data_IF_723521406516
#
_entry.id   IF_723521406516
#
_cell.length_a   1.000
_cell.length_b   1.000
_cell.length_c   1.000
_cell.angle_alpha   90.00
_cell.angle_beta   90.00
_cell.angle_gamma   90.00
#
_symmetry.space_group_name_H-M   'P 1'
#
loop_
_entity.id
_entity.type
_entity.pdbx_description
1 polymer ?
#
# COMPACT_ATOMS: atom_id res chain seq x y z
N UNK A 1 19.97 -2.80 31.74
CA UNK A 1 20.48 -2.55 30.52
C UNK A 1 19.36 -2.62 29.80
N UNK A 2 19.71 -1.38 29.17
CA UNK A 2 18.58 -0.29 27.97
C UNK A 2 18.83 -1.55 26.55
N UNK A 3 17.27 -1.76 26.55
CA UNK A 3 16.98 -2.63 25.42
C UNK A 3 17.25 -1.92 24.35
N UNK A 4 18.13 -2.02 23.61
CA UNK A 4 18.98 -1.33 22.16
C UNK A 4 17.56 -1.34 21.31
N UNK A 5 17.39 -0.25 20.69
CA UNK A 5 16.37 0.19 19.85
C UNK A 5 16.43 -0.32 18.50
N UNK A 6 15.62 -1.18 18.40
CA UNK A 6 15.26 -1.71 17.34
C UNK A 6 16.11 -0.82 15.66
N UNK A 7 16.79 -1.56 14.42
CA UNK A 7 16.99 -0.60 13.42
C UNK A 7 15.20 -0.40 12.79
N UNK A 8 15.14 0.69 12.02
CA UNK A 8 13.81 1.02 11.40
C UNK A 8 14.06 0.39 10.21
N UNK A 9 13.21 -0.24 9.80
CA UNK A 9 12.83 -0.56 8.37
C UNK A 9 11.64 -0.19 8.01
N UNK A 10 11.84 0.66 6.84
CA UNK A 10 10.43 1.25 5.87
C UNK A 10 9.89 0.47 4.93
N UNK A 11 8.79 -0.05 4.62
CA UNK A 11 8.92 -0.92 3.85
C UNK A 11 7.48 -0.36 2.49
N UNK A 12 8.05 0.06 1.40
CA UNK A 12 6.98 0.67 0.24
C UNK A 12 6.57 -0.40 -0.52
N UNK A 13 5.35 -0.77 -0.14
CA UNK A 13 4.46 -1.65 -1.29
C UNK A 13 3.28 -0.71 -2.13
N UNK A 14 3.34 -1.74 -2.98
CA UNK A 14 2.43 -1.26 -4.44
C UNK A 14 1.37 -2.96 -4.47
N UNK A 15 0.95 -2.58 -5.61
CA UNK A 15 -0.35 -3.72 -5.78
C UNK A 15 0.81 -5.18 -6.35
N UNK A 16 1.68 -4.97 -6.40
CA UNK A 16 2.90 -6.24 -6.96
C UNK A 16 2.78 -7.53 -5.70
N UNK A 17 2.95 -6.72 -4.25
CA UNK A 17 3.00 -7.83 -3.08
C UNK A 17 1.59 -8.55 -2.97
N UNK A 18 0.74 -8.02 -3.59
CA UNK A 18 -0.74 -8.47 -3.34
C UNK A 18 -1.44 -9.64 -4.66
N UNK A 19 -0.04 -9.22 -5.62
CA UNK A 19 -0.71 -10.00 -6.58
C UNK A 19 -0.43 -11.63 -6.72
N UNK A 20 0.17 -12.08 -6.12
CA UNK A 20 0.36 -13.58 -5.95
C UNK A 20 -0.96 -14.39 -4.84
N UNK A 21 -1.75 -13.15 -4.39
CA UNK A 21 -2.85 -13.22 -3.06
C UNK A 21 -3.91 -13.57 -3.89
N UNK A 22 -3.75 -13.36 -5.57
CA UNK A 22 -5.11 -13.23 -6.53
C UNK A 22 -5.58 -11.97 -6.54
N UNK A 23 -4.99 -10.51 -6.15
CA UNK A 23 -5.43 -9.36 -6.36
C UNK A 23 -4.95 -8.60 -7.51
N UNK A 24 -5.73 -8.11 -8.34
CA UNK A 24 -5.05 -7.75 -9.83
C UNK A 24 -4.37 -6.68 -9.77
N UNK A 25 -3.44 -6.05 -10.03
CA UNK A 25 -2.29 -5.50 -10.00
C UNK A 25 -3.06 -3.95 -11.22
N UNK A 26 -2.62 -2.93 -10.78
CA UNK A 26 -2.76 -1.63 -11.50
C UNK A 26 -1.66 -1.62 -12.61
N UNK A 27 -2.21 -1.56 -13.88
CA UNK A 27 -1.39 -1.57 -15.45
C UNK A 27 -1.22 0.24 -15.27
N UNK A 28 -0.31 0.95 -15.57
CA UNK A 28 -0.30 2.14 -15.88
C UNK A 28 -0.39 2.22 -17.32
N UNK A 29 -0.06 1.16 -17.51
CA UNK A 29 0.29 1.38 -19.26
C UNK A 29 -0.89 1.59 -20.22
N UNK A 30 -2.05 1.09 -19.77
CA UNK A 30 -2.78 0.41 -20.52
C UNK A 30 -3.81 1.50 -20.08
N UNK A 31 -4.09 2.09 -18.62
CA UNK A 31 -4.93 2.37 -17.72
C UNK A 31 -6.11 2.22 -17.19
N UNK A 32 -5.91 0.95 -17.10
CA UNK A 32 -6.59 -0.42 -16.67
C UNK A 32 -6.45 -0.95 -15.17
N UNK A 33 -7.84 -1.30 -14.74
CA UNK A 33 -7.84 -1.28 -13.17
C UNK A 33 -8.96 -2.38 -13.14
N UNK A 34 -8.64 -3.60 -13.25
CA UNK A 34 -9.17 -4.67 -12.97
C UNK A 34 -9.96 -4.80 -14.31
N UNK A 35 -9.80 -4.31 -15.36
CA UNK A 35 -10.74 -4.43 -16.53
C UNK A 35 -11.45 -3.00 -17.04
N UNK A 36 -11.40 -2.26 -15.87
CA UNK A 36 -12.25 -0.91 -15.90
C UNK A 36 -11.08 0.34 -16.28
N UNK A 37 -11.33 1.28 -17.19
CA UNK A 37 -10.93 2.37 -17.43
C UNK A 37 -10.76 3.08 -15.99
N UNK A 38 -9.78 3.90 -15.49
CA UNK A 38 -8.97 4.60 -14.02
C UNK A 38 -10.41 5.95 -14.19
N UNK A 39 -10.40 6.51 -15.30
CA UNK A 39 -11.63 7.57 -15.26
C UNK A 39 -12.97 7.40 -15.07
N UNK A 40 -13.50 5.92 -15.22
CA UNK A 40 -14.87 5.60 -15.37
C UNK A 40 -14.96 5.51 -13.52
N UNK A 41 -13.93 4.89 -12.62
CA UNK A 41 -13.96 4.20 -11.77
C UNK A 41 -13.12 5.36 -10.20
N UNK A 42 -12.26 5.62 -10.63
CA UNK A 42 -11.43 6.17 -9.69
C UNK A 42 -11.20 7.47 -9.81
N UNK A 43 -12.35 8.33 -9.77
CA UNK A 43 -11.89 9.68 -10.12
C UNK A 43 -13.48 10.39 -9.31
N UNK A 44 -13.02 11.74 -9.04
CA UNK A 44 -14.59 12.73 -8.09
C UNK A 44 -15.12 12.48 -9.57
N UNK A 45 -15.20 12.96 -10.94
CA UNK A 45 -15.75 13.09 -11.82
C UNK A 45 -16.46 11.63 -11.94
N UNK A 46 -16.10 10.55 -12.02
CA UNK A 46 -16.71 8.98 -12.41
C UNK A 46 -17.92 9.21 -11.16
N UNK A 47 -17.46 9.23 -10.24
CA UNK A 47 -18.47 9.31 -8.45
C UNK A 47 -19.35 10.06 -8.88
N UNK A 48 -19.17 11.43 -9.26
CA UNK A 48 -20.56 12.35 -9.87
C UNK A 48 -21.04 11.95 -10.71
N UNK A 49 -20.50 11.58 -11.80
CA UNK A 49 -21.43 11.11 -13.26
C UNK A 49 -22.17 9.66 -13.25
N UNK A 50 -21.68 8.54 -12.44
CA UNK A 50 -22.24 7.35 -12.30
C UNK A 50 -21.87 6.46 -11.27
N UNK A 51 -22.26 7.28 -9.93
CA UNK A 51 -21.94 6.51 -8.58
C UNK A 51 -22.44 5.07 -8.39
N UNK A 52 -23.29 4.54 -8.88
CA UNK A 52 -23.56 3.13 -9.02
C UNK A 52 -22.47 2.52 -9.42
N UNK A 53 -21.73 2.68 -10.71
CA UNK A 53 -20.89 1.84 -11.19
C UNK A 53 -19.83 2.03 -10.29
N UNK A 54 -19.36 3.10 -9.86
CA UNK A 54 -18.55 3.13 -8.87
C UNK A 54 -18.64 2.23 -7.38
N UNK A 55 -19.05 2.46 -6.46
CA UNK A 55 -19.93 1.82 -5.89
C UNK A 55 -19.84 0.05 -5.92
N UNK A 56 -20.55 -0.38 -7.23
CA UNK A 56 -20.78 -1.92 -7.98
C UNK A 56 -19.27 -2.14 -7.60
N UNK A 57 -17.97 -1.88 -8.55
CA UNK A 57 -16.61 -1.67 -8.60
C UNK A 57 -15.94 -1.88 -7.20
N UNK A 58 -16.15 -0.89 -6.19
CA UNK A 58 -15.61 -0.96 -5.02
C UNK A 58 -16.08 -2.56 -4.20
N UNK A 59 -17.37 -2.46 -4.05
CA UNK A 59 -17.67 -3.61 -3.58
C UNK A 59 -17.47 -4.96 -3.68
N UNK A 60 -16.98 -5.25 -5.72
CA UNK A 60 -16.43 -6.31 -6.11
C UNK A 60 -15.01 -6.83 -5.62
N UNK A 61 -14.26 -5.49 -5.37
CA UNK A 61 -12.77 -5.59 -5.28
C UNK A 61 -12.60 -5.40 -3.62
N UNK A 62 -13.86 -4.94 -2.45
CA UNK A 62 -14.05 -5.48 -1.41
C UNK A 62 -14.02 -6.68 -0.94
N UNK A 63 -15.10 -7.95 -1.96
CA UNK A 63 -15.45 -9.33 -1.83
C UNK A 63 -13.76 -9.76 -2.62
N UNK A 64 -13.55 -9.36 -3.67
CA UNK A 64 -12.15 -10.14 -3.60
C UNK A 64 -11.04 -9.91 -2.95
N UNK A 65 -10.71 -8.78 -2.25
CA UNK A 65 -9.95 -8.63 -1.14
C UNK A 65 -10.42 -9.69 0.33
N UNK A 66 -11.17 -9.73 0.27
CA UNK A 66 -11.90 -10.74 1.71
C UNK A 66 -11.56 -11.88 1.35
N UNK A 67 -11.82 -12.37 0.12
CA UNK A 67 -11.32 -13.96 0.00
C UNK A 67 -9.93 -14.05 -0.18
N UNK A 68 -9.47 -12.92 -0.42
CA UNK A 68 -8.01 -13.59 -1.00
C UNK A 68 -7.14 -13.70 0.92
N UNK A 69 -5.78 -14.22 0.42
CA UNK A 69 -5.25 -13.95 2.04
C UNK A 69 -3.39 -13.99 1.76
N UNK A 70 -2.94 -13.55 2.95
CA UNK A 70 -1.43 -13.04 3.07
C UNK A 70 -1.01 -14.08 2.18
N UNK A 71 0.17 -13.80 1.60
CA UNK A 71 1.46 -14.61 0.72
C UNK A 71 2.24 -14.46 1.63
N UNK A 72 3.80 -15.42 1.34
CA UNK A 72 4.66 -15.63 1.75
C UNK A 72 5.28 -13.99 2.02
N UNK A 73 5.57 -13.04 1.00
CA UNK A 73 5.75 -11.88 1.12
C UNK A 73 5.38 -11.21 2.81
N UNK A 74 3.96 -10.84 2.32
CA UNK A 74 3.34 -10.61 4.13
C UNK A 74 3.72 -11.44 5.13
N UNK A 75 3.57 -12.14 5.38
CA UNK A 75 4.39 -13.16 6.45
C UNK A 75 6.32 -13.09 7.02
N UNK A 76 6.97 -12.69 5.63
CA UNK A 76 7.73 -12.39 6.01
C UNK A 76 8.50 -11.38 6.51
N UNK A 77 7.71 -10.13 6.28
CA UNK A 77 7.60 -8.82 7.12
C UNK A 77 7.26 -9.18 8.28
N UNK A 78 6.16 -9.57 8.68
CA UNK A 78 5.50 -10.02 10.21
C UNK A 78 7.46 -10.69 10.73
N UNK A 79 7.71 -12.04 10.40
CA UNK A 79 8.97 -12.13 10.83
C UNK A 79 9.87 -11.20 11.05
N UNK A 80 10.55 -10.42 10.23
CA UNK A 80 11.10 -8.84 10.14
C UNK A 80 10.90 -7.94 11.56
N UNK A 81 9.72 -7.98 11.75
CA UNK A 81 9.52 -7.33 12.98
C UNK A 81 10.41 -7.70 14.47
N UNK A 82 10.44 -9.04 14.31
CA UNK A 82 11.49 -9.31 15.59
C UNK A 82 12.55 -8.71 15.80
N UNK A 83 13.32 -8.76 14.92
CA UNK A 83 14.73 -7.72 14.76
C UNK A 83 14.37 -6.37 14.71
N UNK A 84 13.42 -5.58 13.56
CA UNK A 84 13.28 -4.38 13.12
C UNK A 84 12.06 -3.69 13.31
N UNK A 85 12.23 -2.59 13.79
CA UNK A 85 11.07 -1.49 13.91
C UNK A 85 10.47 -1.65 12.24
N UNK A 86 9.47 -2.31 12.10
CA UNK A 86 9.26 -2.79 10.85
C UNK A 86 7.90 -0.93 10.67
N UNK A 87 7.87 -0.64 9.66
CA UNK A 87 6.71 0.86 9.22
C UNK A 87 6.53 -0.01 7.55
N UNK A 88 5.38 -0.06 7.24
CA UNK A 88 4.90 -0.07 6.25
C UNK A 88 4.21 0.69 5.43
N UNK A 89 4.38 1.30 4.52
CA UNK A 89 3.91 2.32 3.78
C UNK A 89 2.99 1.65 2.31
N UNK A 90 1.68 1.65 2.03
CA UNK A 90 1.18 1.06 1.28
C UNK A 90 0.38 1.66 0.57
N UNK A 91 0.73 1.47 -0.89
CA UNK A 91 -0.25 2.10 -2.15
C UNK A 91 -1.32 1.08 -2.14
N UNK A 92 -1.58 -0.19 -1.68
CA UNK A 92 -2.90 -0.78 -1.42
C UNK A 92 -3.66 -0.57 -0.31
N UNK A 93 -5.03 -0.82 -0.69
CA UNK A 93 -5.95 -0.63 -0.38
C UNK A 93 -7.08 -1.97 -0.14
N UNK A 94 -6.09 -3.13 -0.14
CA UNK A 94 -6.72 -3.95 0.51
C UNK A 94 -6.12 -4.47 2.34
N UNK A 95 -6.13 -5.23 3.05
CA UNK A 95 -5.67 -5.26 4.75
C UNK A 95 -5.35 -6.64 4.66
N UNK A 96 -4.32 -6.98 3.72
CA UNK A 96 -3.63 -8.02 3.29
C UNK A 96 -1.99 -7.88 4.54
N UNK A 97 -1.82 -6.91 4.67
CA UNK A 97 -0.47 -6.68 5.85
C UNK A 97 -1.21 -7.05 6.95
N UNK A 98 -2.03 -6.46 7.24
CA UNK A 98 -2.86 -6.59 9.09
C UNK A 98 -3.55 -7.96 9.30
N UNK A 99 -3.77 -8.40 8.19
CA UNK A 99 -4.08 -9.93 8.38
C UNK A 99 -3.52 -11.03 8.58
N UNK A 100 -1.50 -10.54 7.49
CA UNK A 100 -0.93 -11.35 7.95
C UNK A 100 -0.32 -10.99 9.29
N UNK A 101 -0.36 -10.05 10.40
CA UNK A 101 0.01 -9.61 11.62
C UNK A 101 0.88 -8.36 11.61
N UNK A 102 1.03 -7.98 10.42
CA UNK A 102 1.98 -6.76 10.38
C UNK A 102 1.23 -5.35 11.57
N UNK A 103 1.91 -4.97 12.86
CA UNK A 103 1.43 -4.29 13.53
C UNK A 103 1.57 -2.51 13.20
N UNK A 104 2.23 -2.11 11.94
CA UNK A 104 2.16 -0.38 11.62
C UNK A 104 2.29 -0.58 10.38
N UNK A 105 0.99 0.09 9.95
CA UNK A 105 0.42 -0.17 8.32
C UNK A 105 0.06 1.14 8.38
N UNK A 106 0.46 1.89 7.20
CA UNK A 106 -0.03 3.27 7.09
C UNK A 106 -0.69 3.00 5.59
N UNK A 107 -1.79 3.13 5.33
CA UNK A 107 -2.16 3.12 3.62
C UNK A 107 -2.30 4.72 3.25
N UNK A 108 -1.57 4.95 2.05
CA UNK A 108 -1.66 6.00 1.43
C UNK A 108 -3.13 6.11 0.66
N UNK A 109 -3.42 5.52 0.06
CA UNK A 109 -4.72 5.36 -0.81
C UNK A 109 -6.12 5.59 -0.49
N UNK A 110 -6.05 4.81 1.48
CA UNK A 110 -7.20 4.58 1.63
C UNK A 110 -7.25 3.03 1.67
N UNK A 111 -8.80 2.40 2.11
CA UNK A 111 -9.19 1.07 2.56
C UNK A 111 -10.09 1.19 2.33
N UNK A 112 -10.16 -0.50 1.68
CA UNK A 112 -11.48 -0.79 0.81
C UNK A 112 -12.63 -1.66 2.23
N UNK A 113 -11.76 -1.88 3.19
CA UNK A 113 -12.95 -2.02 4.14
C UNK A 113 -13.69 -0.63 5.12
N UNK A 114 -13.72 0.27 4.32
CA UNK A 114 -13.50 1.56 4.94
C UNK A 114 -15.02 2.23 4.04
N UNK A 115 -15.64 2.98 4.52
CA UNK A 115 -16.51 4.16 3.72
C UNK A 115 -16.42 5.69 4.50
N UNK A 116 -16.23 6.32 3.36
CA UNK A 116 -16.56 8.07 4.27
C UNK A 116 -17.36 8.92 3.82
N UNK A 117 -17.93 9.59 4.12
CA UNK A 117 -18.83 10.85 3.75
C UNK A 117 -18.14 11.69 2.98
N UNK A 118 -19.33 11.84 1.90
CA UNK A 118 -18.34 12.57 0.55
C UNK A 118 -18.55 14.23 1.01
N UNK A 119 -18.89 14.38 1.99
CA UNK A 119 -18.89 16.21 2.07
C UNK A 119 -17.83 16.16 3.77
N UNK A 120 -17.73 15.28 4.56
CA UNK A 120 -17.14 15.33 5.89
C UNK A 120 -16.35 14.13 5.85
N UNK A 121 -15.04 14.25 5.92
CA UNK A 121 -13.56 13.65 5.16
C UNK A 121 -13.17 12.83 6.62
N UNK A 122 -13.43 13.75 7.64
CA UNK A 122 -13.36 12.86 8.82
C UNK A 122 -14.33 11.78 9.41
N UNK A 123 -15.71 12.04 8.76
CA UNK A 123 -16.25 10.70 9.38
C UNK A 123 -15.94 9.75 8.45
N UNK A 124 -15.42 8.62 8.38
CA UNK A 124 -15.04 7.66 8.62
C UNK A 124 -15.81 6.58 9.41
N UNK A 125 -16.22 5.19 8.71
CA UNK A 125 -16.80 4.02 8.97
C UNK A 125 -16.23 2.73 8.31
N UNK A 126 -16.47 1.47 9.36
CA UNK A 126 -15.96 0.32 8.82
C UNK A 126 -17.47 -0.10 7.63
N UNK A 127 -16.74 -0.74 6.40
CA UNK A 127 -17.58 -1.29 5.20
C UNK A 127 -17.15 -2.85 4.92
N UNK A 128 -17.53 -3.29 5.80
CA UNK A 128 -17.20 -4.67 5.75
C UNK A 128 -18.17 -5.66 4.25
N UNK A 129 -19.09 -4.96 4.32
CA UNK A 129 -20.18 -5.81 2.95
C UNK A 129 -20.26 -4.37 1.84
N UNK A 130 -21.66 -4.73 1.12
CA UNK A 130 -21.40 -4.01 0.09
C UNK A 130 -22.16 -2.05 0.56
N UNK A 131 -21.24 -1.68 0.00
CA UNK A 131 -21.77 -0.19 -0.06
C UNK A 131 -22.96 0.33 -0.96
N UNK A 132 -24.41 1.09 -0.07
CA UNK A 132 -25.11 0.92 -1.21
C UNK A 132 -25.42 2.62 -1.69
N UNK A 133 -26.27 2.91 -2.42
CA UNK A 133 -26.51 4.06 -3.27
C UNK A 133 -27.40 5.47 -2.39
N UNK A 134 -27.97 4.22 -0.80
CA UNK A 134 -28.42 5.48 0.19
C UNK A 134 -27.61 5.55 1.00
N UNK A 135 -26.83 5.00 1.45
CA UNK A 135 -25.53 5.11 2.54
C UNK A 135 -25.57 6.31 2.47
N UNK A 136 -25.43 7.02 3.98
CA UNK A 136 -25.44 8.60 4.35
C UNK A 136 -24.67 8.75 5.70
N UNK A 137 -24.13 9.69 6.15
CA UNK A 137 -23.35 10.19 7.58
C UNK A 137 -24.86 10.69 8.28
N UNK A 138 -24.47 10.76 9.00
CA UNK A 138 -25.44 11.58 10.45
C UNK A 138 -26.62 12.40 9.57
N UNK A 139 -25.69 13.56 8.84
CA UNK A 139 -25.80 14.53 8.43
C UNK A 139 -26.82 14.51 7.03
N UNK A 140 -27.15 13.47 6.25
CA UNK A 140 -28.04 13.09 5.51
C UNK A 140 -26.83 13.36 4.13
N UNK A 141 -25.51 13.86 4.17
CA UNK A 141 -24.79 13.51 3.07
C UNK A 141 -23.91 11.66 2.77
N UNK A 142 -24.00 11.51 1.03
CA UNK A 142 -24.03 10.48 0.51
C UNK A 142 -22.47 9.59 1.37
N UNK A 143 -22.38 8.67 1.34
CA UNK A 143 -21.15 7.90 1.77
C UNK A 143 -20.39 7.45 0.39
N UNK A 144 -19.18 7.61 0.29
CA UNK A 144 -18.13 7.15 -0.62
C UNK A 144 -17.41 6.17 -0.20
N UNK A 145 -16.77 5.51 -0.71
CA UNK A 145 -15.71 4.53 -0.60
C UNK A 145 -14.34 5.06 0.41
N UNK A 146 -13.86 4.77 1.16
CA UNK A 146 -12.70 5.25 1.52
C UNK A 146 -10.86 4.95 1.02
N UNK A 147 -10.98 5.68 -0.16
CA UNK A 147 -9.97 5.76 -1.25
C UNK A 147 -9.86 6.86 -1.61
N UNK A 148 -8.42 6.92 -1.89
CA UNK A 148 -7.90 8.42 -2.35
C UNK A 148 -8.00 8.00 -3.98
N UNK A 149 -9.21 8.95 -5.03
CA UNK A 149 -9.47 9.00 -6.35
C UNK A 149 -7.92 9.78 -7.12
N UNK A 150 -7.91 9.25 -7.97
CA UNK A 150 -6.87 9.97 -8.81
C UNK A 150 -7.50 11.41 -8.87
N UNK A 151 -6.28 12.48 -9.00
CA UNK A 151 -6.68 13.77 -8.57
C UNK A 151 -6.80 14.13 -7.45
N UNK A 152 -7.20 13.68 -6.28
CA UNK A 152 -7.07 13.66 -5.04
C UNK A 152 -5.92 14.13 -4.83
N UNK A 153 -6.17 15.20 -3.23
CA UNK A 153 -4.62 14.55 -2.34
C UNK A 153 -4.50 13.50 -1.82
N UNK A 154 -3.13 12.95 -1.64
CA UNK A 154 -2.84 12.04 -0.97
C UNK A 154 -2.72 12.59 0.80
N UNK A 155 -3.50 12.23 1.76
CA UNK A 155 -3.81 12.71 2.91
C UNK A 155 -2.40 12.36 3.65
N UNK A 156 -1.53 11.34 3.44
CA UNK A 156 -0.96 10.74 4.43
C UNK A 156 0.17 11.19 3.88
N UNK A 157 0.88 12.02 3.11
CA UNK A 157 1.89 11.57 2.18
C UNK A 157 2.89 12.19 3.27
N UNK A 158 2.13 13.68 3.42
CA UNK A 158 3.55 13.98 4.92
C UNK A 158 4.27 13.10 6.15
N UNK A 159 2.89 12.40 6.63
CA UNK A 159 3.25 11.36 7.27
C UNK A 159 3.89 10.04 6.94
N UNK A 160 4.05 9.58 5.99
CA UNK A 160 4.99 8.96 4.99
C UNK A 160 6.46 9.57 4.96
N UNK A 161 6.73 10.87 4.41
CA UNK A 161 7.65 11.16 4.14
C UNK A 161 8.86 10.78 5.85
N UNK A 162 8.02 11.85 6.77
CA UNK A 162 8.47 11.63 8.06
C UNK A 162 8.59 10.28 8.51
N UNK A 163 7.87 9.38 7.85
CA UNK A 163 8.66 7.79 8.23
C UNK A 163 9.73 7.29 7.61
N UNK A 164 9.73 7.84 6.07
CA UNK A 164 11.23 7.33 5.21
C UNK A 164 12.75 7.83 5.65
N UNK A 165 12.32 9.02 6.32
CA UNK A 165 12.95 9.73 7.34
C UNK A 165 14.61 9.15 8.08
N UNK A 166 13.56 8.67 8.53
CA UNK A 166 13.58 7.72 10.14
C UNK A 166 14.76 6.61 9.26
N UNK A 167 14.55 6.05 8.51
CA UNK A 167 15.18 4.53 7.74
C UNK A 167 16.39 4.14 7.69
N UNK A 168 16.48 3.56 8.36
CA UNK A 168 18.00 2.55 8.48
C UNK A 168 17.93 1.73 7.53
N UNK A 169 16.74 1.09 6.96
CA UNK A 169 16.87 0.05 5.69
C UNK A 169 15.77 0.70 4.91
N UNK A 170 15.62 0.61 3.49
CA UNK A 170 14.27 0.57 3.23
C UNK A 170 14.16 -0.66 1.47
N UNK A 171 13.24 -1.11 1.72
CA UNK A 171 12.29 -2.36 1.08
C UNK A 171 11.53 -1.92 -0.06
N UNK A 172 11.21 -1.84 -0.73
CA UNK A 172 10.51 -1.35 -2.13
C UNK A 172 9.79 -2.64 -2.51
N UNK A 173 8.58 -3.09 -2.51
CA UNK A 173 8.34 -4.20 -3.02
C UNK A 173 6.82 -3.92 -4.14
N UNK A 174 6.95 -4.83 -5.14
CA UNK A 174 5.88 -4.89 -6.27
C UNK A 174 4.91 -3.78 -6.35
N UNK A 175 5.95 -2.62 -6.30
CA UNK A 175 5.17 -1.11 -7.28
C UNK A 175 6.11 -0.90 -8.48
N UNK A 176 5.35 -0.09 -9.62
CA UNK A 176 6.71 0.02 -10.75
C UNK A 176 7.51 1.64 -10.52
N UNK A 177 6.86 2.45 -9.24
CA UNK A 177 7.28 4.00 -8.62
C UNK A 177 6.92 4.92 -9.92
N UNK A 178 6.01 4.73 -10.50
CA UNK A 178 5.00 5.14 -11.66
C UNK A 178 4.10 5.87 -10.92
N UNK A 179 3.39 6.33 -9.80
CA UNK A 179 2.09 6.81 -9.20
C UNK A 179 2.69 7.98 -8.14
N UNK A 180 2.70 8.88 -9.09
CA UNK A 180 2.83 10.23 -8.16
C UNK A 180 1.84 10.75 -7.34
N UNK A 181 2.31 10.85 -5.71
CA UNK A 181 3.51 11.46 -5.69
C UNK A 181 3.94 10.40 -4.96
N UNK A 182 3.61 9.18 -4.59
CA UNK A 182 4.15 7.94 -3.79
C UNK A 182 5.26 7.53 -4.24
N UNK A 183 5.53 7.93 -5.46
CA UNK A 183 6.85 7.57 -6.42
C UNK A 183 8.36 8.11 -5.95
N UNK A 184 7.66 9.13 -5.25
CA UNK A 184 9.07 9.68 -4.44
C UNK A 184 9.25 9.95 -3.14
N UNK A 185 8.74 8.83 -2.76
CA UNK A 185 8.89 8.84 -0.83
C UNK A 185 10.56 7.87 -0.92
N UNK A 186 10.56 7.20 -1.73
CA UNK A 186 11.77 6.21 -1.45
C UNK A 186 13.27 7.48 -1.76
N UNK A 187 12.96 8.38 -1.83
CA UNK A 187 14.17 9.33 -1.94
C UNK A 187 14.27 10.70 -1.30
N UNK A 188 13.05 10.26 -0.08
CA UNK A 188 13.41 10.91 1.39
C UNK A 188 14.01 10.54 2.31
N UNK A 189 14.32 8.93 2.20
CA UNK A 189 15.32 8.32 2.75
C UNK A 189 16.63 8.68 2.99
N UNK A 190 17.45 8.64 4.52
CA UNK A 190 18.62 8.89 4.44
C UNK A 190 19.91 8.89 3.23
N UNK A 191 20.73 9.60 3.37
CA UNK A 191 21.63 8.98 2.26
C UNK A 191 22.33 8.32 1.92
N UNK A 192 22.55 6.79 3.11
CA UNK A 192 23.75 6.14 2.94
C UNK A 192 22.55 4.92 3.60
N UNK A 193 21.52 4.95 3.40
CA UNK A 193 20.26 3.81 3.68
C UNK A 193 20.21 3.33 3.16
N UNK A 194 20.61 1.85 2.50
CA UNK A 194 20.34 0.69 1.61
C UNK A 194 18.88 0.20 1.52
N UNK A 195 18.84 0.38 -0.11
CA UNK A 195 17.31 -0.09 -0.63
C UNK A 195 17.37 -1.17 -1.49
N UNK A 196 16.47 -2.10 -1.11
CA UNK A 196 16.36 -3.40 -1.66
C UNK A 196 14.93 -2.76 -2.49
N UNK A 197 15.00 -2.93 -3.89
CA UNK A 197 13.97 -3.18 -4.52
C UNK A 197 13.74 -4.53 -5.55
N UNK A 198 12.30 -5.32 -5.10
CA UNK A 198 11.71 -6.35 -5.18
C UNK A 198 10.51 -6.07 -5.86
N UNK A 199 10.82 -6.54 -7.11
CA UNK A 199 9.57 -6.78 -8.05
C UNK A 199 10.70 -7.43 -9.77
N UNK A 200 9.44 -8.48 -10.49
CA UNK A 200 9.66 -9.08 -11.34
C UNK A 200 10.10 -8.18 -12.33
N UNK A 201 9.82 -6.73 -12.82
CA UNK A 201 10.16 -5.61 -13.58
C UNK A 201 10.64 -4.70 -13.17
N UNK A 202 11.67 -4.70 -12.70
CA UNK A 202 12.21 -3.35 -11.74
C UNK A 202 12.37 -2.45 -12.21
N UNK A 203 11.95 -1.09 -11.79
CA UNK A 203 12.17 0.23 -12.33
C UNK A 203 12.84 1.25 -11.60
N UNK A 204 13.83 1.79 -12.04
CA UNK A 204 14.68 2.12 -11.11
C UNK A 204 14.98 3.76 -11.46
N UNK A 205 14.48 4.06 -12.74
CA UNK A 205 14.30 5.21 -13.05
C UNK A 205 13.61 6.29 -12.35
N UNK A 206 12.96 6.42 -11.06
CA UNK A 206 12.61 7.18 -10.41
C UNK A 206 13.62 7.37 -8.92
N UNK A 207 14.17 6.29 -8.47
CA UNK A 207 15.05 6.31 -7.68
C UNK A 207 16.71 6.99 -7.57
N UNK A 208 16.98 8.06 -7.19
CA UNK A 208 17.78 9.03 -6.95
C UNK A 208 19.32 8.31 -6.36
N UNK A 209 19.07 7.12 -5.69
CA UNK A 209 20.27 6.58 -4.60
C UNK A 209 20.85 4.95 -5.68
N UNK A 210 21.61 4.43 -5.40
CA UNK A 210 22.03 3.26 -5.13
C UNK A 210 20.94 2.16 -4.83
N UNK A 211 20.49 1.14 -5.76
CA UNK A 211 19.73 0.12 -5.19
C UNK A 211 19.92 -1.11 -5.09
N UNK A 212 19.99 -2.17 -4.73
CA UNK A 212 20.07 -3.39 -4.50
C UNK A 212 18.81 -4.16 -5.48
N UNK A 213 18.81 -4.69 -6.59
CA UNK A 213 17.91 -4.85 -7.40
C UNK A 213 17.45 -6.52 -7.37
N UNK A 214 16.42 -7.39 -6.82
CA UNK A 214 15.98 -8.12 -7.00
C UNK A 214 14.86 -8.86 -7.64
N UNK A 215 15.00 -9.26 -8.92
CA UNK A 215 14.16 -9.33 -10.22
C UNK A 215 13.44 -10.61 -9.93
N UNK A 216 12.43 -10.97 -8.54
CA UNK A 216 11.69 -11.62 -8.48
C UNK A 216 10.47 -11.25 -7.91
N UNK A 217 8.82 -12.33 -8.09
CA UNK A 217 7.96 -11.73 -7.50
C UNK A 217 8.16 -11.70 -6.43
N UNK A 218 7.05 -10.90 -5.45
CA UNK A 218 7.17 -10.80 -4.17
C UNK A 218 7.18 -12.00 -3.19
N UNK A 219 6.88 -13.03 -2.98
CA UNK A 219 6.37 -13.81 -2.36
C UNK A 219 8.06 -14.72 -2.37
N UNK A 220 8.35 -15.03 -3.88
CA UNK A 220 10.28 -15.38 -3.72
C UNK A 220 11.25 -14.46 -3.19
N UNK A 221 11.27 -13.26 -3.63
CA UNK A 221 12.04 -11.97 -3.08
C UNK A 221 12.49 -11.87 -1.82
N UNK A 222 10.89 -11.65 -1.24
CA UNK A 222 10.75 -10.84 0.43
C UNK A 222 11.50 -11.53 1.23
N UNK A 223 11.06 -13.07 1.31
CA UNK A 223 11.55 -14.12 1.96
C UNK A 223 12.92 -13.85 2.51
N UNK A 224 13.83 -13.88 1.33
CA UNK A 224 15.29 -14.21 1.14
C UNK A 224 15.93 -12.68 1.60
N UNK A 225 15.16 -11.20 1.40
CA UNK A 225 15.83 -10.13 1.61
C UNK A 225 15.68 -10.30 3.39
N UNK A 226 14.49 -10.56 3.66
CA UNK A 226 14.31 -10.77 5.24
C UNK A 226 14.92 -11.49 5.73
N UNK A 227 15.22 -12.96 5.25
CA UNK A 227 16.00 -13.87 6.41
C UNK A 227 17.99 -13.49 6.13
N UNK A 228 18.45 -12.30 5.03
CA UNK A 228 19.57 -11.74 4.58
C UNK A 228 19.69 -10.49 6.18
N UNK A 229 18.49 -9.76 6.17
CA UNK A 229 18.24 -9.02 6.97
C UNK A 229 18.53 -9.22 8.34
N UNK A 230 17.92 -10.17 8.76
CA UNK A 230 17.39 -11.10 10.23
C UNK A 230 19.15 -11.99 10.20
N UNK A 231 19.97 -12.63 9.53
CA UNK A 231 21.27 -12.69 10.18
C UNK A 231 22.53 -11.71 10.51
N UNK A 232 22.20 -10.14 9.22
CA UNK A 232 22.70 -9.43 9.81
C UNK A 232 23.08 -8.78 11.30
N UNK A 233 21.71 -8.46 11.58
CA UNK A 233 21.44 -8.53 13.03
C UNK A 233 22.08 -9.24 14.22
N UNK A 234 22.06 -10.58 13.98
CA UNK A 234 22.55 -11.25 14.71
C UNK A 234 24.38 -11.60 14.43
N UNK A 235 24.95 -10.71 13.95
CA UNK A 235 26.01 -10.75 13.63
C UNK A 235 26.71 -9.32 14.50
N UNK A 236 25.93 -8.11 14.61
CA UNK A 236 26.13 -7.14 15.08
C UNK A 236 26.08 -6.79 16.62
#
# INVERSE_FOLDING_TARGET
MTAKNKPICVVLTGAGISAESGIPTFRAEDGLWAGHKVEEVCTPKALQKNRAKVLDFYNQRRKNAAAAKPNAAHLALVELEKAYDVRIITQNVDDLHERAGSTNVLHLHGELNKARSSFDESYVVDCLGDQKLEDKDPNGHPMRPYIVFFGEMVPMLERAIEIVEQADVVLVIGTSLQVYPANGLVNEAPCNTPIYLIDPNPNTGFVRKQVITIKEKAGAGVPKVVAELLENVKNT
#
